data_IF_176846294829
#
_entry.id   IF_176846294829
#
_cell.length_a   1.000
_cell.length_b   1.000
_cell.length_c   1.000
_cell.angle_alpha   90.00
_cell.angle_beta   90.00
_cell.angle_gamma   90.00
#
_symmetry.space_group_name_H-M   'P 1'
#
loop_
_entity.id
_entity.type
_entity.pdbx_description
1 polymer ?
#
# COMPACT_ATOMS: atom_id res chain seq x y z
N UNK A 1 16.30 -19.33 63.98
CA UNK A 1 16.81 -19.79 63.21
C UNK A 1 16.11 -19.89 61.99
N UNK A 2 16.42 -19.34 60.66
CA UNK A 2 15.44 -18.25 59.47
C UNK A 2 14.67 -19.23 58.71
N UNK A 3 13.52 -18.19 58.12
CA UNK A 3 12.84 -18.68 57.11
C UNK A 3 13.41 -19.27 55.58
N UNK A 4 12.92 -20.18 55.20
CA UNK A 4 13.37 -20.80 53.72
C UNK A 4 12.32 -19.75 52.83
N UNK A 5 13.04 -19.05 52.05
CA UNK A 5 12.14 -18.28 51.20
C UNK A 5 12.52 -19.33 49.64
N UNK A 6 10.68 -19.16 49.14
CA UNK A 6 10.76 -20.48 48.25
C UNK A 6 10.70 -19.17 47.15
N UNK A 7 11.84 -19.33 46.18
CA UNK A 7 11.51 -18.51 45.07
C UNK A 7 10.93 -18.39 44.16
N UNK A 8 9.50 -17.98 43.93
CA UNK A 8 8.50 -18.67 42.93
C UNK A 8 9.30 -17.80 41.74
N UNK A 9 10.13 -17.92 40.51
CA UNK A 9 9.89 -17.31 39.31
C UNK A 9 9.29 -17.63 38.76
N UNK A 10 8.49 -16.46 38.17
CA UNK A 10 7.32 -15.89 37.56
C UNK A 10 7.60 -15.87 35.79
N UNK A 11 7.70 -16.90 35.59
CA UNK A 11 7.45 -17.62 34.18
C UNK A 11 6.43 -16.68 33.24
N UNK A 12 7.10 -15.97 32.85
CA UNK A 12 6.00 -14.67 32.40
C UNK A 12 5.52 -15.86 30.79
N UNK A 13 4.57 -16.40 31.27
CA UNK A 13 3.78 -17.46 29.58
C UNK A 13 3.38 -16.15 28.75
N UNK A 14 4.85 -15.89 27.78
CA UNK A 14 4.00 -15.27 26.69
C UNK A 14 3.23 -16.16 25.35
N UNK A 15 2.20 -15.20 26.17
CA UNK A 15 0.97 -15.87 25.18
C UNK A 15 1.30 -15.53 23.61
N UNK A 16 1.07 -16.98 22.87
CA UNK A 16 1.49 -16.71 21.63
C UNK A 16 0.56 -15.78 21.02
N UNK A 17 0.31 -14.69 20.75
CA UNK A 17 -0.54 -13.78 20.65
C UNK A 17 -0.49 -13.56 18.50
N UNK A 18 -0.64 -14.78 18.14
CA UNK A 18 -0.56 -15.42 16.53
C UNK A 18 -1.92 -14.41 16.16
N UNK A 19 -2.13 -12.92 15.98
CA UNK A 19 -3.02 -12.43 15.27
C UNK A 19 -3.10 -12.64 13.46
N UNK A 20 -3.64 -13.43 13.10
CA UNK A 20 -3.82 -13.81 11.93
C UNK A 20 -4.60 -13.20 11.09
N UNK A 21 -5.49 -12.18 11.31
CA UNK A 21 -6.78 -11.23 10.61
C UNK A 21 -5.92 -9.87 11.35
N UNK A 22 -6.15 -8.70 10.44
CA UNK A 22 -5.87 -7.41 10.76
C UNK A 22 -7.45 -7.24 11.66
N UNK A 23 -6.88 -5.72 12.89
CA UNK A 23 -8.07 -5.26 13.16
C UNK A 23 -8.45 -4.31 12.61
N UNK A 24 -9.90 -3.82 13.07
CA UNK A 24 -10.58 -3.39 12.13
C UNK A 24 -10.19 -1.76 11.29
N UNK A 25 -8.98 -1.19 12.97
CA UNK A 25 -8.23 -0.33 12.77
C UNK A 25 -6.87 -0.45 11.48
N UNK A 26 -6.67 -1.55 11.54
CA UNK A 26 -5.58 -1.70 10.59
C UNK A 26 -5.70 -2.34 9.43
N UNK A 27 -7.01 -2.41 8.88
CA UNK A 27 -7.81 -3.25 7.44
C UNK A 27 -7.27 -2.38 6.20
N UNK A 28 -7.48 -2.96 5.55
CA UNK A 28 -6.63 -2.26 4.55
C UNK A 28 -7.97 -1.33 3.84
N UNK A 29 -8.11 -0.01 3.59
CA UNK A 29 -8.98 0.67 3.07
C UNK A 29 -8.90 1.04 1.94
N UNK A 30 -9.47 0.63 0.86
CA UNK A 30 -9.76 0.71 -0.26
C UNK A 30 -9.70 2.56 -0.67
N UNK A 31 -10.40 3.03 0.26
CA UNK A 31 -11.44 4.55 -0.30
C UNK A 31 -9.91 5.39 -0.12
N UNK A 32 -9.56 5.22 1.22
CA UNK A 32 -8.63 5.78 1.86
C UNK A 32 -7.17 5.95 0.66
N UNK A 33 -6.62 4.76 0.28
CA UNK A 33 -5.68 4.64 -0.77
C UNK A 33 -5.86 5.15 -2.08
N UNK A 34 -7.06 4.97 -2.22
CA UNK A 34 -7.50 5.47 -3.96
C UNK A 34 -7.41 6.95 -3.27
N UNK A 35 -7.95 7.76 -2.54
CA UNK A 35 -7.18 9.42 -2.63
C UNK A 35 -5.94 9.64 -2.35
N UNK A 36 -5.04 8.70 -1.74
CA UNK A 36 -3.97 8.99 -1.70
C UNK A 36 -2.88 8.52 -3.24
N UNK A 37 -3.30 8.08 -3.87
CA UNK A 37 -2.67 7.25 -5.11
C UNK A 37 -3.19 8.89 -5.81
N UNK A 38 -4.59 8.93 -6.16
CA UNK A 38 -4.92 10.39 -6.69
C UNK A 38 -4.10 11.56 -6.86
N UNK A 39 -3.96 11.88 -5.60
CA UNK A 39 -3.10 12.75 -4.72
C UNK A 39 -1.75 12.67 -5.34
N UNK A 40 -1.14 11.66 -5.35
CA UNK A 40 0.24 11.68 -5.89
C UNK A 40 0.18 11.32 -7.21
N UNK A 41 -0.13 10.75 -8.17
CA UNK A 41 -0.28 11.11 -9.47
C UNK A 41 -0.56 12.54 -10.05
N UNK A 42 -1.25 13.50 -9.52
CA UNK A 42 -1.68 14.94 -9.76
C UNK A 42 -0.55 15.58 -9.33
N UNK A 43 0.45 15.41 -7.86
CA UNK A 43 1.47 16.52 -7.62
C UNK A 43 2.26 15.76 -8.95
N UNK A 44 3.10 14.41 -9.24
CA UNK A 44 4.11 14.44 -10.45
C UNK A 44 3.07 14.67 -11.46
N UNK A 45 2.41 14.39 -12.40
CA UNK A 45 1.69 14.50 -13.61
C UNK A 45 1.27 15.99 -14.25
N UNK A 46 0.27 16.41 -13.17
CA UNK A 46 -0.33 17.91 -13.79
C UNK A 46 0.81 18.63 -14.12
N UNK A 47 0.02 18.78 -15.62
CA UNK A 47 1.13 19.35 -16.37
C UNK A 47 2.36 19.56 -16.80
N UNK A 48 2.67 18.17 -16.98
CA UNK A 48 3.86 17.58 -17.54
C UNK A 48 3.14 16.96 -19.16
N UNK A 49 4.24 17.26 -20.09
CA UNK A 49 4.19 16.92 -21.35
C UNK A 49 5.18 15.06 -21.45
N UNK A 50 4.24 14.64 -22.07
CA UNK A 50 4.81 13.02 -22.32
C UNK A 50 6.21 12.90 -22.57
N UNK A 51 6.98 12.44 -22.31
CA UNK A 51 8.57 12.18 -23.00
C UNK A 51 9.02 10.52 -22.48
N UNK A 52 9.37 9.81 -23.26
CA UNK A 52 9.23 8.18 -22.98
C UNK A 52 10.20 8.44 -21.82
N UNK A 53 12.04 8.68 -21.87
CA UNK A 53 12.74 8.67 -21.17
C UNK A 53 12.39 9.12 -19.75
N UNK A 54 11.63 10.33 -19.80
CA UNK A 54 11.28 10.58 -18.34
C UNK A 54 10.42 9.30 -17.82
N UNK A 55 9.04 9.35 -18.36
CA UNK A 55 7.87 8.32 -18.12
C UNK A 55 8.96 7.28 -17.15
N UNK A 56 9.66 6.67 -17.72
CA UNK A 56 10.58 5.55 -17.00
C UNK A 56 10.89 6.11 -15.69
N UNK A 57 11.54 7.10 -15.49
CA UNK A 57 11.65 7.76 -14.39
C UNK A 57 10.41 7.81 -13.64
N UNK A 58 9.52 8.70 -14.01
CA UNK A 58 8.13 9.02 -13.28
C UNK A 58 7.28 7.93 -12.60
N UNK A 59 7.41 6.54 -13.40
CA UNK A 59 6.83 5.04 -13.12
C UNK A 59 7.38 5.13 -12.01
N UNK A 60 8.63 4.87 -11.95
CA UNK A 60 9.68 4.37 -10.63
C UNK A 60 9.40 5.32 -9.65
N UNK A 61 9.17 6.69 -9.53
CA UNK A 61 9.12 7.77 -7.89
C UNK A 61 7.68 7.63 -7.99
N UNK A 62 7.42 7.47 -8.41
CA UNK A 62 5.24 7.43 -8.15
C UNK A 62 5.04 5.91 -7.45
N UNK A 63 5.99 5.16 -8.25
CA UNK A 63 5.47 4.18 -7.48
C UNK A 63 5.92 3.80 -5.76
N UNK A 64 7.33 4.08 -5.93
CA UNK A 64 7.62 4.46 -4.31
C UNK A 64 7.15 5.26 -3.61
N UNK A 65 6.83 6.80 -4.03
CA UNK A 65 5.92 7.66 -2.96
C UNK A 65 4.08 7.02 -2.90
N UNK A 66 3.85 6.37 -3.40
CA UNK A 66 2.41 5.85 -3.38
C UNK A 66 2.79 4.89 -2.49
N UNK A 67 3.89 4.26 -2.18
CA UNK A 67 4.03 2.56 -1.63
C UNK A 67 4.26 3.72 -0.27
N UNK A 68 5.02 4.54 -0.10
CA UNK A 68 5.36 5.48 0.81
C UNK A 68 4.65 5.98 1.82
N UNK A 69 3.57 6.75 1.02
CA UNK A 69 2.26 7.36 1.99
C UNK A 69 1.25 6.40 2.30
N UNK A 70 1.20 5.32 1.57
CA UNK A 70 0.36 4.07 2.06
C UNK A 70 0.87 3.73 2.95
N UNK A 71 2.04 3.33 3.33
CA UNK A 71 3.32 2.60 4.26
C UNK A 71 2.82 3.75 5.56
N UNK A 72 3.11 4.95 5.55
CA UNK A 72 1.97 6.07 6.70
C UNK A 72 0.66 5.88 7.47
N UNK A 73 -0.31 5.64 6.08
CA UNK A 73 -1.58 5.13 7.06
C UNK A 73 -1.64 3.93 7.75
N UNK A 74 -0.48 3.51 8.32
CA UNK A 74 -0.75 2.39 9.47
C UNK A 74 -0.77 0.96 8.99
N UNK A 75 -0.10 0.26 7.80
CA UNK A 75 -0.78 -0.98 7.44
C UNK A 75 0.59 -1.48 7.85
N UNK A 76 0.84 -1.37 8.89
CA UNK A 76 2.37 -2.22 9.02
C UNK A 76 2.16 -3.88 8.85
N UNK A 77 1.70 -4.51 9.13
CA UNK A 77 1.62 -6.12 8.48
C UNK A 77 0.88 -6.47 6.94
N UNK A 78 0.90 -5.60 6.21
CA UNK A 78 1.07 -5.56 4.81
C UNK A 78 2.15 -5.85 3.86
N UNK A 79 1.94 -6.71 2.61
CA UNK A 79 3.13 -6.53 2.02
C UNK A 79 1.83 -5.77 0.92
N UNK A 80 2.72 -4.66 0.04
CA UNK A 80 2.30 -3.58 -0.74
C UNK A 80 2.98 -3.78 -2.19
N UNK A 81 1.82 -4.16 -2.93
CA UNK A 81 2.48 -4.10 -4.03
C UNK A 81 1.49 -3.18 -4.84
N UNK A 82 2.46 -2.46 -5.81
CA UNK A 82 2.29 -1.13 -6.33
C UNK A 82 2.32 -1.14 -8.25
N UNK A 83 2.00 -1.01 -8.97
CA UNK A 83 1.82 -1.11 -10.49
C UNK A 83 1.56 0.21 -11.20
N UNK A 84 2.08 0.86 -11.49
CA UNK A 84 1.88 1.91 -12.27
C UNK A 84 2.28 1.87 -13.71
N UNK A 85 1.64 2.34 -14.96
CA UNK A 85 1.66 2.58 -15.94
C UNK A 85 1.28 3.69 -16.78
N UNK A 86 2.28 4.63 -17.39
CA UNK A 86 2.49 5.41 -17.88
C UNK A 86 2.20 5.67 -19.44
N UNK A 87 1.34 6.03 -20.00
CA UNK A 87 1.27 5.93 -21.81
C UNK A 87 1.07 7.47 -22.53
N UNK A 88 1.63 7.76 -23.80
CA UNK A 88 0.71 8.88 -24.33
C UNK A 88 -0.40 8.62 -24.83
N UNK A 89 -1.68 9.92 -24.79
CA UNK A 89 -2.68 9.61 -25.60
C UNK A 89 -2.87 10.04 -26.40
N UNK A 90 -2.30 9.25 -27.61
CA UNK A 90 -2.61 9.68 -29.11
C UNK A 90 -3.93 9.33 -30.48
N UNK A 91 -4.93 9.21 -28.99
CA UNK A 91 -6.67 8.56 -29.37
C UNK A 91 -6.45 6.78 -29.55
N UNK A 92 -5.27 5.79 -29.06
CA UNK A 92 -5.86 5.03 -28.89
C UNK A 92 -6.34 4.44 -27.71
N UNK A 93 -7.08 3.58 -27.42
CA UNK A 93 -7.70 2.81 -26.01
C UNK A 93 -6.49 1.89 -25.90
N UNK A 94 -6.67 1.81 -24.30
CA UNK A 94 -6.28 1.42 -23.30
C UNK A 94 -6.71 0.43 -22.56
N UNK A 95 -6.73 -0.65 -21.91
CA UNK A 95 -7.78 -1.33 -20.85
C UNK A 95 -7.24 -2.42 -19.92
N UNK A 96 -6.83 -1.99 -18.95
CA UNK A 96 -6.25 -2.65 -17.71
C UNK A 96 -6.84 -3.67 -17.26
N UNK A 97 -6.33 -4.90 -16.94
CA UNK A 97 -7.14 -5.55 -15.75
C UNK A 97 -6.22 -6.80 -15.07
N UNK A 98 -6.68 -7.23 -14.00
CA UNK A 98 -6.25 -8.06 -12.98
C UNK A 98 -6.86 -9.02 -12.78
N UNK A 99 -6.64 -10.39 -12.71
CA UNK A 99 -6.99 -11.80 -11.74
C UNK A 99 -6.09 -11.87 -10.54
N UNK A 100 -6.65 -12.31 -9.59
CA UNK A 100 -6.17 -12.54 -8.20
C UNK A 100 -6.40 -13.38 -7.74
N UNK A 101 -6.13 -14.22 -6.90
CA UNK A 101 -6.62 -15.55 -6.15
C UNK A 101 -5.87 -14.75 -4.65
N UNK A 102 -7.04 -14.34 -3.98
CA UNK A 102 -7.29 -13.79 -3.15
C UNK A 102 -7.78 -14.14 -1.56
N UNK A 103 -7.16 -13.74 -0.40
CA UNK A 103 -8.32 -14.03 0.37
C UNK A 103 -9.17 -13.09 0.93
N UNK A 104 -10.20 -13.32 1.16
CA UNK A 104 -11.58 -12.37 0.77
C UNK A 104 -11.17 -10.95 1.90
N UNK A 105 -10.78 -11.76 3.00
CA UNK A 105 -10.86 -10.78 4.65
C UNK A 105 -9.48 -10.15 4.63
N UNK A 106 -7.93 -10.39 4.15
CA UNK A 106 -7.08 -10.05 4.57
C UNK A 106 -6.74 -9.35 3.31
N UNK A 107 -7.14 -9.59 1.83
CA UNK A 107 -6.30 -9.14 0.30
C UNK A 107 -7.22 -8.09 0.10
N UNK A 108 -7.22 -6.97 -0.30
CA UNK A 108 -7.58 -5.89 -1.19
C UNK A 108 -6.71 -5.17 -1.93
N UNK A 109 -7.14 -4.25 -2.65
CA UNK A 109 -6.58 -3.51 -4.36
C UNK A 109 -7.39 -2.16 -4.05
N UNK A 110 -6.75 -1.39 -4.46
CA UNK A 110 -7.57 0.34 -5.12
C UNK A 110 -6.65 0.58 -6.24
N UNK A 111 -7.55 0.74 -6.88
CA UNK A 111 -6.82 1.80 -8.70
C UNK A 111 -7.29 3.08 -8.99
N UNK A 112 -6.27 3.59 -9.66
CA UNK A 112 -6.70 5.43 -9.66
C UNK A 112 -6.22 5.28 -11.33
N UNK A 113 -7.09 6.30 -12.10
CA UNK A 113 -6.38 6.48 -13.42
C UNK A 113 -6.21 8.40 -13.37
N UNK A 114 -5.52 8.65 -13.61
CA UNK A 114 -4.60 10.50 -14.27
C UNK A 114 -4.92 10.58 -15.38
N UNK A 115 -5.82 11.95 -15.95
CA UNK A 115 -5.33 12.17 -17.37
C UNK A 115 -5.04 13.66 -17.64
N UNK A 116 -4.02 13.81 -18.08
CA UNK A 116 -3.54 15.00 -18.17
C UNK A 116 -4.30 15.77 -19.65
N UNK A 117 -5.36 16.44 -19.38
CA UNK A 117 -6.39 17.10 -20.82
C UNK A 117 -5.42 18.22 -20.93
N UNK A 118 -5.43 18.56 -22.35
CA UNK A 118 -4.88 19.29 -22.92
C UNK A 118 -4.95 20.95 -23.36
#
# INVERSE_FOLDING_TARGET
>A
MAEVETNQQNEETSQNTYIIRPSYQSKFRSAAVKETIHQVLKEHLKEKIYSAEDSMMWTRDISEDIKAKVKDLGYERYKLLVQVVIGELRGEGVKMACRCFWDSDTDNYAQDVFMNVK
#
